data_IF_742885216005
#
_entry.id   IF_742885216005
#
_cell.length_a   1.000
_cell.length_b   1.000
_cell.length_c   1.000
_cell.angle_alpha   90.00
_cell.angle_beta   90.00
_cell.angle_gamma   90.00
#
_symmetry.space_group_name_H-M   'P 1'
#
loop_
_entity.id
_entity.type
_entity.pdbx_description
1 polymer ?
#
# COMPACT_ATOMS: atom_id res chain seq x y z
N UNK A 1 61.21 -77.11 8.70
CA UNK A 1 59.75 -78.08 7.46
C UNK A 1 58.83 -76.96 7.62
N UNK A 2 59.09 -76.16 6.16
CA UNK A 2 57.94 -76.69 4.99
C UNK A 2 56.24 -77.09 5.46
N UNK A 3 55.20 -76.62 5.18
CA UNK A 3 54.72 -76.22 3.90
C UNK A 3 52.99 -75.65 4.17
N UNK A 4 52.38 -74.44 3.61
CA UNK A 4 51.44 -74.77 2.12
C UNK A 4 50.26 -75.04 3.28
N UNK A 5 48.83 -74.04 2.60
CA UNK A 5 48.72 -73.35 1.11
C UNK A 5 47.37 -74.67 0.85
N UNK A 6 46.39 -73.79 0.41
CA UNK A 6 45.34 -73.67 -0.97
C UNK A 6 44.48 -75.01 -0.41
N UNK A 7 42.95 -74.94 -0.40
CA UNK A 7 41.77 -74.39 -1.91
C UNK A 7 41.80 -75.69 -2.47
N UNK A 8 40.24 -76.45 -2.50
CA UNK A 8 39.51 -76.80 -3.87
C UNK A 8 38.21 -77.44 -3.82
N UNK A 9 37.01 -76.45 -3.66
CA UNK A 9 36.20 -76.88 -4.38
C UNK A 9 35.80 -78.08 -5.53
N UNK A 10 34.88 -78.23 -6.74
CA UNK A 10 33.80 -77.85 -6.18
C UNK A 10 32.84 -79.68 -6.58
N UNK A 11 30.96 -79.61 -6.25
CA UNK A 11 30.05 -80.11 -7.28
C UNK A 11 28.75 -79.67 -6.69
N UNK A 12 27.71 -79.74 -7.78
CA UNK A 12 26.26 -79.21 -8.17
C UNK A 12 26.48 -80.12 -9.51
N UNK A 13 25.11 -80.15 -9.77
CA UNK A 13 23.41 -80.20 -9.81
C UNK A 13 23.00 -81.34 -9.40
N UNK A 14 21.42 -81.08 -9.44
CA UNK A 14 20.25 -82.11 -10.03
C UNK A 14 19.22 -81.28 -10.24
N UNK A 15 18.05 -82.09 -11.42
CA UNK A 15 17.91 -80.87 -12.07
C UNK A 15 16.24 -81.32 -11.45
N UNK A 16 15.08 -80.30 -11.53
CA UNK A 16 13.82 -80.51 -12.53
C UNK A 16 12.64 -79.76 -11.60
N UNK A 17 12.09 -78.65 -13.10
CA UNK A 17 11.25 -77.72 -13.74
C UNK A 17 9.56 -78.13 -12.69
N UNK A 18 9.26 -76.79 -12.99
CA UNK A 18 7.92 -77.00 -13.21
C UNK A 18 6.94 -76.83 -12.27
N UNK A 19 6.40 -75.68 -11.71
CA UNK A 19 4.94 -74.75 -11.61
C UNK A 19 3.43 -75.41 -11.71
N UNK A 20 3.08 -75.04 -10.42
CA UNK A 20 1.37 -74.31 -10.56
C UNK A 20 0.73 -73.14 -9.50
N UNK A 21 0.63 -72.16 -10.10
CA UNK A 21 -0.85 -71.27 -10.05
C UNK A 21 -1.70 -71.33 -9.09
N UNK A 22 -2.06 -71.83 -8.45
CA UNK A 22 -3.45 -71.54 -7.90
C UNK A 22 -4.27 -71.17 -6.74
N UNK A 23 -4.96 -69.80 -6.68
CA UNK A 23 -5.97 -69.30 -5.92
C UNK A 23 -5.44 -68.69 -4.41
N UNK A 24 -5.72 -66.92 -5.33
CA UNK A 24 -6.12 -65.84 -4.70
C UNK A 24 -6.99 -65.60 -3.41
N UNK A 25 -6.90 -65.75 -1.96
CA UNK A 25 -7.61 -65.31 -0.93
C UNK A 25 -7.50 -63.89 -0.29
N UNK A 26 -7.88 -63.03 -0.14
CA UNK A 26 -7.46 -61.46 0.33
C UNK A 26 -7.70 -61.06 1.71
N UNK A 27 -6.72 -61.32 2.66
CA UNK A 27 -6.93 -60.97 3.84
C UNK A 27 -7.12 -59.70 4.12
N UNK A 28 -8.28 -59.23 4.45
CA UNK A 28 -8.91 -58.23 5.14
C UNK A 28 -8.65 -57.03 4.77
N UNK A 29 -10.03 -55.81 4.38
CA UNK A 29 -10.06 -55.07 4.31
C UNK A 29 -9.56 -54.52 5.89
N UNK A 30 -8.79 -53.84 6.03
CA UNK A 30 -8.55 -53.19 7.35
C UNK A 30 -8.75 -51.65 7.10
N UNK A 31 -9.87 -51.27 7.05
CA UNK A 31 -10.19 -50.14 7.49
C UNK A 31 -9.73 -49.41 8.50
N UNK A 32 -8.83 -49.01 7.79
CA UNK A 32 -7.93 -47.74 8.71
C UNK A 32 -7.55 -46.44 8.14
N UNK A 33 -8.81 -45.98 8.45
CA UNK A 33 -8.51 -44.21 8.46
C UNK A 33 -7.55 -43.71 7.95
N UNK A 34 -6.37 -43.87 7.19
CA UNK A 34 -5.62 -42.92 7.15
C UNK A 34 -5.20 -41.78 6.68
N UNK A 35 -6.11 -40.33 7.20
CA UNK A 35 -5.58 -39.27 7.18
C UNK A 35 -6.11 -38.71 5.91
N UNK A 36 -7.63 -38.13 5.39
CA UNK A 36 -8.12 -37.21 5.41
C UNK A 36 -7.63 -35.82 6.41
N UNK A 37 -6.31 -35.49 5.93
CA UNK A 37 -5.67 -34.02 6.31
C UNK A 37 -4.77 -33.83 5.39
N UNK A 38 -4.44 -33.90 4.23
CA UNK A 38 -4.00 -33.05 3.47
C UNK A 38 -4.69 -31.76 3.89
N UNK A 39 -4.14 -30.51 4.78
CA UNK A 39 -4.64 -29.12 4.42
C UNK A 39 -5.03 -28.71 3.91
N UNK A 40 -7.01 -28.58 3.22
CA UNK A 40 -7.28 -28.04 2.13
C UNK A 40 -6.40 -26.92 2.28
N UNK A 41 -5.81 -26.81 0.37
CA UNK A 41 -4.99 -25.57 0.49
C UNK A 41 -6.10 -23.84 0.62
N UNK A 42 -5.78 -23.44 1.79
CA UNK A 42 -6.61 -22.58 2.51
C UNK A 42 -6.49 -21.39 1.59
N UNK A 43 -7.41 -20.38 1.06
CA UNK A 43 -7.44 -19.51 0.56
C UNK A 43 -6.71 -18.60 1.24
N UNK A 44 -4.99 -18.35 0.76
CA UNK A 44 -4.63 -17.66 1.81
C UNK A 44 -4.56 -16.40 1.07
N UNK A 45 -5.38 -15.02 1.41
CA UNK A 45 -5.15 -14.02 1.18
C UNK A 45 -3.82 -13.23 1.20
N UNK A 46 -3.37 -13.48 1.91
CA UNK A 46 -1.99 -12.38 2.38
C UNK A 46 -0.87 -13.03 0.83
N UNK A 47 -0.92 -14.48 0.72
CA UNK A 47 -0.68 -15.10 -0.18
C UNK A 47 -0.68 -14.56 -1.67
N UNK A 48 -1.98 -13.99 -1.86
CA UNK A 48 -2.23 -13.84 -2.84
C UNK A 48 -2.23 -12.12 -3.56
N UNK A 49 -2.16 -11.47 -2.21
CA UNK A 49 -2.06 -9.93 -2.18
C UNK A 49 -0.60 -9.76 -2.45
N UNK A 50 0.20 -10.25 -1.92
CA UNK A 50 1.91 -10.41 -1.88
C UNK A 50 2.24 -10.92 -3.51
N UNK A 51 1.39 -11.65 -4.29
CA UNK A 51 1.71 -12.24 -5.39
C UNK A 51 1.12 -10.84 -6.38
N UNK A 52 0.38 -10.12 -6.35
CA UNK A 52 -0.33 -9.36 -7.23
C UNK A 52 0.88 -7.62 -6.99
N UNK A 53 1.62 -7.67 -5.97
CA UNK A 53 2.84 -7.08 -5.63
C UNK A 53 4.15 -7.85 -6.50
N UNK A 54 4.50 -8.84 -5.83
CA UNK A 54 5.50 -9.54 -6.34
C UNK A 54 6.47 -10.49 -8.03
N UNK A 55 4.71 -10.73 -8.64
CA UNK A 55 3.91 -11.89 -9.80
C UNK A 55 4.31 -10.45 -11.01
N UNK A 56 4.52 -11.07 -12.12
CA UNK A 56 4.58 -10.32 -13.43
C UNK A 56 4.97 -9.16 -13.50
N UNK A 57 4.80 -8.14 -14.40
CA UNK A 57 5.46 -6.75 -14.40
C UNK A 57 4.93 -5.66 -13.44
N UNK A 58 6.20 -5.13 -12.85
CA UNK A 58 5.95 -4.17 -12.20
C UNK A 58 5.05 -2.86 -12.50
N UNK A 59 4.84 -2.84 -13.84
CA UNK A 59 3.69 -1.61 -13.99
C UNK A 59 2.33 -2.19 -13.97
N UNK A 60 2.04 -4.05 -13.98
CA UNK A 60 0.70 -3.75 -14.03
C UNK A 60 -0.15 -3.00 -12.72
N UNK A 61 0.08 -3.31 -11.50
CA UNK A 61 -1.03 -3.31 -10.57
C UNK A 61 -0.79 -1.47 -10.50
N UNK A 62 0.28 -1.07 -10.89
CA UNK A 62 0.22 0.61 -11.33
C UNK A 62 -0.98 1.10 -12.40
N UNK A 63 -0.19 0.41 -13.26
CA UNK A 63 -1.41 0.22 -14.82
C UNK A 63 -2.64 0.11 -14.52
N UNK A 64 -2.81 -0.68 -14.24
CA UNK A 64 -4.42 -1.46 -13.85
C UNK A 64 -5.58 -0.40 -12.72
N UNK A 65 -5.02 0.37 -11.91
CA UNK A 65 -5.00 1.36 -10.56
C UNK A 65 -5.45 2.29 -11.58
N UNK A 66 -4.71 3.41 -12.51
CA UNK A 66 -4.47 3.88 -13.43
C UNK A 66 -5.54 4.13 -14.68
N UNK A 67 -5.60 2.78 -15.01
CA UNK A 67 -6.47 2.65 -16.29
C UNK A 67 -8.08 2.93 -15.65
N UNK A 68 -8.01 2.10 -14.24
CA UNK A 68 -9.62 2.02 -13.29
C UNK A 68 -9.94 3.26 -13.25
N UNK A 69 -9.28 4.32 -12.59
CA UNK A 69 -9.48 5.62 -12.82
C UNK A 69 -9.79 6.37 -13.62
N UNK A 70 -9.30 6.17 -14.75
CA UNK A 70 -9.31 6.74 -16.19
C UNK A 70 -10.64 6.25 -16.81
N UNK A 71 -11.29 4.97 -16.45
CA UNK A 71 -12.07 4.30 -17.23
C UNK A 71 -13.03 4.97 -16.86
N UNK A 72 -13.21 5.10 -15.25
CA UNK A 72 -14.43 5.76 -14.39
C UNK A 72 -14.17 7.51 -14.84
N UNK A 73 -13.47 7.91 -15.03
CA UNK A 73 -13.18 9.21 -15.76
C UNK A 73 -14.04 9.43 -17.26
N UNK A 74 -13.76 8.54 -17.86
CA UNK A 74 -14.44 8.43 -19.52
C UNK A 74 -15.80 8.39 -19.17
N UNK A 75 -16.18 7.39 -18.02
CA UNK A 75 -17.67 7.51 -17.99
C UNK A 75 -18.48 8.56 -17.22
N UNK A 76 -18.06 9.10 -16.63
CA UNK A 76 -18.29 10.20 -15.89
C UNK A 76 -18.51 11.39 -16.78
N UNK A 77 -17.65 11.39 -18.08
CA UNK A 77 -17.94 11.84 -18.96
C UNK A 77 -18.62 11.54 -20.30
N UNK A 78 -19.18 10.46 -20.42
CA UNK A 78 -20.30 9.86 -20.63
C UNK A 78 -21.67 10.48 -20.33
N UNK A 79 -21.77 10.46 -19.41
CA UNK A 79 -22.45 10.53 -17.89
C UNK A 79 -23.17 12.29 -17.98
N UNK A 80 -22.15 13.02 -18.25
CA UNK A 80 -22.13 14.55 -18.30
C UNK A 80 -21.88 15.16 -16.98
N UNK A 81 -21.52 13.92 -15.89
CA UNK A 81 -20.71 14.45 -14.35
C UNK A 81 -19.84 15.07 -14.42
N UNK A 82 -18.76 14.77 -15.13
CA UNK A 82 -17.04 15.11 -15.48
C UNK A 82 -17.02 16.91 -14.79
N UNK A 83 -17.77 17.88 -15.17
CA UNK A 83 -17.32 19.14 -14.67
C UNK A 83 -18.78 20.04 -14.73
N UNK A 84 -19.55 19.27 -13.56
CA UNK A 84 -20.77 19.93 -13.06
C UNK A 84 -20.97 20.97 -12.34
N UNK A 85 -21.29 21.87 -12.74
CA UNK A 85 -21.32 23.54 -11.45
C UNK A 85 -22.75 22.98 -10.40
N UNK A 86 -22.84 23.11 -8.82
CA UNK A 86 -24.19 23.43 -8.43
C UNK A 86 -24.33 24.67 -8.15
N UNK A 87 -25.27 25.30 -7.99
CA UNK A 87 -25.34 26.67 -7.92
C UNK A 87 -26.59 26.09 -6.73
N UNK A 88 -25.65 26.89 -5.40
CA UNK A 88 -26.43 27.00 -4.39
C UNK A 88 -27.16 28.14 -4.04
N UNK A 89 -28.67 27.93 -3.02
CA UNK A 89 -28.99 28.88 -3.10
C UNK A 89 -28.92 30.18 -2.33
N UNK A 90 -27.48 30.76 -2.18
CA UNK A 90 -27.26 31.79 -1.69
C UNK A 90 -26.64 32.42 -3.10
N UNK A 91 -26.59 32.03 -4.26
CA UNK A 91 -26.26 32.63 -5.87
C UNK A 91 -24.55 32.18 -5.51
N UNK A 92 -24.22 31.10 -4.93
CA UNK A 92 -22.75 31.14 -5.05
C UNK A 92 -22.61 29.65 -6.05
N UNK A 93 -22.36 29.44 -7.43
CA UNK A 93 -21.80 28.11 -8.01
C UNK A 93 -20.65 27.42 -7.87
N UNK A 94 -20.61 26.29 -7.43
CA UNK A 94 -19.55 25.38 -6.89
C UNK A 94 -19.73 24.23 -7.86
N UNK A 95 -18.28 24.00 -8.07
CA UNK A 95 -17.55 23.16 -8.90
C UNK A 95 -17.44 21.58 -8.15
N UNK A 96 -18.69 20.77 -8.47
CA UNK A 96 -18.91 19.62 -7.93
C UNK A 96 -18.63 18.40 -8.20
N UNK A 97 -18.27 18.57 -10.12
CA UNK A 97 -18.02 18.04 -11.09
C UNK A 97 -16.70 16.66 -10.80
N UNK A 98 -16.94 15.54 -11.48
CA UNK A 98 -15.79 14.16 -11.10
C UNK A 98 -14.10 14.87 -11.14
N UNK A 99 -14.13 15.68 -11.97
CA UNK A 99 -12.66 16.40 -12.27
C UNK A 99 -12.39 17.05 -11.05
N UNK A 100 -13.01 17.89 -10.58
CA UNK A 100 -13.05 19.03 -9.48
C UNK A 100 -12.42 18.31 -8.08
N UNK A 101 -12.61 16.59 -8.05
CA UNK A 101 -12.61 16.04 -7.03
C UNK A 101 -11.09 15.55 -6.77
N UNK A 102 -10.00 15.56 -5.56
CA UNK A 102 -8.64 15.55 -5.90
C UNK A 102 -8.56 14.34 -5.48
N UNK A 103 -9.63 13.99 -4.78
CA UNK A 103 -9.34 11.91 -4.66
C UNK A 103 -9.44 11.72 -5.65
N UNK A 104 -9.82 11.88 -6.87
CA UNK A 104 -10.16 11.20 -8.23
C UNK A 104 -8.73 11.50 -9.15
N UNK A 105 -8.93 12.96 -9.43
CA UNK A 105 -7.61 13.29 -10.34
C UNK A 105 -6.41 13.53 -9.75
N UNK A 106 -5.76 13.27 -8.27
CA UNK A 106 -4.16 13.20 -7.69
C UNK A 106 -4.27 12.02 -6.94
N UNK A 107 -5.36 11.36 -6.61
CA UNK A 107 -5.35 10.17 -5.87
C UNK A 107 -4.83 9.08 -6.56
N UNK A 108 -6.38 8.52 -6.95
CA UNK A 108 -6.42 7.31 -7.87
C UNK A 108 -5.66 7.93 -9.06
N UNK A 109 -5.44 8.58 -9.63
CA UNK A 109 -4.82 9.16 -11.07
C UNK A 109 -2.94 8.74 -10.91
N UNK A 110 -2.68 9.30 -9.95
CA UNK A 110 -0.97 9.70 -9.71
C UNK A 110 -0.59 9.46 -8.41
N UNK A 111 -1.33 9.74 -7.12
CA UNK A 111 -0.22 9.05 -5.75
C UNK A 111 -0.30 7.80 -5.27
N UNK A 112 -1.86 7.11 -6.36
CA UNK A 112 -1.99 5.49 -5.59
C UNK A 112 -1.04 4.67 -6.99
N UNK A 113 -0.86 4.34 -7.94
CA UNK A 113 -0.63 4.30 -8.95
C UNK A 113 0.91 4.14 -8.43
N UNK A 114 1.36 5.49 -7.80
CA UNK A 114 3.46 5.65 -7.59
C UNK A 114 3.32 4.63 -6.45
N UNK A 115 2.36 4.68 -5.46
CA UNK A 115 2.99 3.88 -4.12
C UNK A 115 2.82 2.67 -4.57
N UNK A 116 2.29 2.14 -4.86
CA UNK A 116 2.00 0.33 -5.96
C UNK A 116 2.83 0.74 -6.58
N UNK A 117 4.36 1.41 -7.28
CA UNK A 117 5.26 1.25 -7.94
C UNK A 117 6.20 1.16 -6.88
N UNK A 118 6.10 2.31 -6.12
CA UNK A 118 7.07 2.02 -5.12
C UNK A 118 7.65 0.97 -3.99
N UNK A 119 6.12 0.45 -3.48
CA UNK A 119 5.84 -0.42 -2.93
C UNK A 119 6.53 -2.34 -3.75
N UNK A 120 6.18 -2.24 -5.02
CA UNK A 120 7.24 -3.14 -5.61
C UNK A 120 8.06 -3.42 -5.53
N UNK A 121 8.91 -1.93 -6.54
CA UNK A 121 10.12 -2.14 -6.72
C UNK A 121 10.81 -2.24 -4.87
N UNK A 122 10.22 -1.78 -3.97
CA UNK A 122 11.25 -2.42 -2.67
C UNK A 122 11.23 -3.50 -2.04
N UNK A 123 9.92 -4.48 -2.57
CA UNK A 123 9.54 -5.57 -2.24
C UNK A 123 10.34 -6.78 -3.20
N UNK A 124 10.81 -6.07 -4.70
CA UNK A 124 11.29 -6.87 -5.34
C UNK A 124 12.73 -6.68 -4.88
N UNK A 125 13.32 -5.89 -4.69
CA UNK A 125 14.82 -5.20 -3.83
C UNK A 125 15.04 -6.08 -3.19
N UNK A 126 13.73 -6.49 -1.98
CA UNK A 126 14.34 -7.52 -0.75
C UNK A 126 14.34 -8.29 -0.91
N UNK A 127 13.17 -9.29 -2.05
CA UNK A 127 12.99 -10.99 -2.30
C UNK A 127 14.66 -10.83 -3.08
N UNK A 128 14.99 -10.15 -4.29
CA UNK A 128 15.98 -10.83 -5.07
C UNK A 128 17.53 -10.52 -4.92
N UNK A 129 17.60 -9.26 -3.73
CA UNK A 129 18.37 -8.56 -3.83
C UNK A 129 19.24 -8.73 -2.25
N UNK A 130 18.41 -7.50 -1.59
CA UNK A 130 18.65 -7.22 -0.17
C UNK A 130 18.67 -8.42 0.81
N UNK A 131 18.03 -9.71 1.08
CA UNK A 131 17.62 -10.41 1.97
C UNK A 131 18.76 -11.15 1.76
N UNK A 132 19.27 -11.55 0.36
CA UNK A 132 19.96 -12.70 -0.11
C UNK A 132 21.61 -12.59 0.29
N UNK A 133 21.71 -11.22 -0.16
CA UNK A 133 23.18 -10.26 0.25
C UNK A 133 23.47 -10.47 1.44
N UNK A 134 22.42 -9.95 2.57
CA UNK A 134 22.69 -10.33 3.81
C UNK A 134 22.59 -11.91 4.75
N UNK A 135 21.82 -12.58 4.08
CA UNK A 135 22.09 -14.24 4.19
C UNK A 135 23.16 -15.24 4.41
N UNK A 136 23.51 -14.45 3.05
CA UNK A 136 24.83 -15.13 2.15
C UNK A 136 25.96 -14.92 2.99
N UNK A 137 25.96 -13.09 3.76
CA UNK A 137 27.10 -12.71 4.12
C UNK A 137 27.15 -13.15 6.03
N UNK A 138 25.74 -13.38 6.62
CA UNK A 138 25.90 -13.94 7.84
C UNK A 138 25.80 -15.10 7.94
N UNK A 139 26.61 -15.87 7.13
CA UNK A 139 26.76 -17.60 7.11
C UNK A 139 25.22 -18.41 7.35
N UNK A 140 24.21 -17.64 7.25
CA UNK A 140 22.88 -18.93 7.42
C UNK A 140 22.29 -19.09 6.23
N UNK A 141 21.97 -20.74 6.03
CA UNK A 141 21.49 -21.43 5.01
C UNK A 141 19.82 -21.49 5.70
N UNK A 142 19.11 -19.86 6.04
CA UNK A 142 17.95 -19.57 5.86
C UNK A 142 17.35 -20.42 4.59
N UNK A 143 16.22 -21.37 4.36
CA UNK A 143 15.26 -21.52 3.50
C UNK A 143 14.89 -20.26 3.16
N UNK A 144 14.27 -20.22 1.75
CA UNK A 144 13.34 -19.34 0.79
C UNK A 144 12.28 -19.21 1.22
N UNK A 145 11.46 -20.72 1.79
CA UNK A 145 10.05 -20.50 2.85
C UNK A 145 10.25 -19.29 3.87
N UNK A 146 11.08 -18.51 4.77
CA UNK A 146 11.18 -18.00 5.71
C UNK A 146 10.35 -16.77 5.57
N UNK A 147 10.60 -16.07 4.05
CA UNK A 147 9.79 -15.28 3.86
C UNK A 147 8.31 -15.58 3.33
N UNK A 148 7.96 -16.45 2.57
CA UNK A 148 6.77 -17.20 2.31
C UNK A 148 5.74 -17.25 3.95
N UNK A 149 6.68 -17.85 4.76
CA UNK A 149 5.73 -17.80 5.98
C UNK A 149 5.27 -16.74 6.70
N UNK A 150 6.61 -15.44 6.82
CA UNK A 150 6.14 -13.92 7.45
C UNK A 150 5.21 -13.62 6.67
N UNK A 151 4.66 -13.46 5.48
CA UNK A 151 3.29 -13.31 4.41
C UNK A 151 2.27 -13.61 4.65
N UNK A 152 2.61 -15.41 5.46
CA UNK A 152 1.29 -16.33 5.45
C UNK A 152 1.18 -15.60 6.88
N UNK A 153 1.53 -15.50 8.34
CA UNK A 153 1.60 -14.72 9.20
C UNK A 153 0.88 -13.39 9.47
N UNK A 154 1.18 -12.94 8.58
CA UNK A 154 0.00 -12.10 7.87
C UNK A 154 -1.47 -11.74 7.93
N UNK A 155 -1.84 -13.14 7.15
CA UNK A 155 -3.19 -13.68 6.44
C UNK A 155 -4.06 -13.23 7.38
N UNK A 156 -4.70 -13.12 8.46
CA UNK A 156 -5.25 -12.37 9.58
C UNK A 156 -5.70 -11.17 8.97
N UNK A 157 -4.22 -10.17 9.61
CA UNK A 157 -4.57 -8.96 9.13
C UNK A 157 -5.06 -8.48 7.91
N UNK A 158 -4.70 -9.10 6.71
CA UNK A 158 -4.87 -9.03 5.32
C UNK A 158 -6.61 -9.48 5.14
N UNK A 159 -6.97 -10.24 5.99
CA UNK A 159 -8.20 -10.98 5.43
C UNK A 159 -9.12 -9.20 6.98
N UNK A 160 -8.77 -9.14 7.83
CA UNK A 160 -9.51 -7.91 8.56
C UNK A 160 -9.72 -7.12 7.81
N UNK A 161 -8.49 -6.62 7.09
CA UNK A 161 -8.21 -5.28 6.34
C UNK A 161 -9.29 -5.34 5.11
N UNK A 162 -9.75 -6.14 4.01
CA UNK A 162 -10.43 -6.80 3.08
C UNK A 162 -11.77 -6.75 3.71
N UNK A 163 -12.29 -7.56 4.74
CA UNK A 163 -14.05 -6.96 4.86
C UNK A 163 -14.02 -5.30 5.54
N UNK A 164 -13.01 -5.00 6.18
CA UNK A 164 -13.01 -3.41 6.82
C UNK A 164 -13.59 -2.71 5.14
N UNK A 165 -12.54 -2.65 4.40
CA UNK A 165 -12.16 -1.80 3.14
C UNK A 165 -13.68 -2.44 2.62
N UNK A 166 -13.79 -3.94 1.80
CA UNK A 166 -14.90 -4.24 1.20
C UNK A 166 -16.08 -3.98 2.04
N UNK A 167 -16.76 -4.22 2.88
CA UNK A 167 -18.08 -4.10 3.80
C UNK A 167 -18.20 -2.84 4.38
N UNK A 168 -17.30 -2.11 4.73
CA UNK A 168 -17.54 -0.89 6.22
C UNK A 168 -17.33 0.31 4.93
N UNK A 169 -16.16 0.26 3.84
CA UNK A 169 -15.77 1.52 3.22
C UNK A 169 -16.30 1.49 2.09
N UNK A 170 -16.34 -0.03 1.23
CA UNK A 170 -17.11 0.37 0.03
C UNK A 170 -18.69 -0.22 0.37
N UNK A 171 -19.36 -0.90 0.78
CA UNK A 171 -20.72 -1.31 0.61
C UNK A 171 -21.54 -0.24 1.87
N UNK A 172 -21.01 -0.02 2.96
CA UNK A 172 -22.08 0.36 4.43
C UNK A 172 -21.62 1.87 3.95
N UNK A 173 -20.58 2.28 3.44
CA UNK A 173 -20.63 3.77 3.15
C UNK A 173 -21.38 4.16 1.82
N UNK A 174 -21.31 3.38 0.74
CA UNK A 174 -21.61 3.40 -0.62
C UNK A 174 -23.32 4.14 -0.15
N UNK A 175 -24.00 2.78 0.67
CA UNK A 175 -25.25 2.79 1.00
C UNK A 175 -25.56 4.22 1.80
N UNK A 176 -24.76 4.06 2.68
CA UNK A 176 -25.32 6.07 3.93
C UNK A 176 -24.83 7.20 2.99
N UNK A 177 -23.82 7.08 2.11
CA UNK A 177 -23.47 8.36 1.71
C UNK A 177 -24.30 8.69 0.42
N UNK A 178 -24.33 7.59 -0.33
CA UNK A 178 -25.01 7.62 -1.65
C UNK A 178 -26.24 7.39 -1.79
N UNK A 179 -26.27 5.56 -1.78
CA UNK A 179 -27.88 5.36 -2.20
C UNK A 179 -28.80 5.92 -1.86
N UNK A 180 -29.00 5.94 -0.02
CA UNK A 180 -29.92 6.26 1.21
C UNK A 180 -30.56 7.85 0.73
N UNK A 181 -29.14 8.93 0.25
CA UNK A 181 -29.66 10.35 0.11
C UNK A 181 -30.37 10.18 -1.38
N UNK A 182 -30.13 9.52 -2.53
CA UNK A 182 -30.44 9.15 -3.84
C UNK A 182 -31.80 8.85 -3.99
N UNK A 183 -32.44 7.29 -2.74
CA UNK A 183 -33.59 7.10 -2.83
C UNK A 183 -34.96 8.01 -2.00
N UNK A 184 -33.94 8.67 -1.08
CA UNK A 184 -35.41 9.50 -0.14
C UNK A 184 -35.11 10.80 -0.89
N UNK A 185 -34.31 11.31 -1.67
CA UNK A 185 -34.06 12.74 -1.93
C UNK A 185 -33.66 13.79 -1.10
N UNK A 186 -32.93 13.50 -0.33
CA UNK A 186 -32.22 14.12 1.13
C UNK A 186 -31.40 13.46 1.36
N UNK A 187 -30.66 14.61 2.60
CA UNK A 187 -29.16 14.00 3.53
C UNK A 187 -28.66 16.10 3.97
N UNK A 188 -28.53 15.65 5.39
CA UNK A 188 -27.01 16.70 5.62
C UNK A 188 -25.53 16.37 5.21
N UNK A 189 -25.69 16.29 3.77
CA UNK A 189 -24.32 15.72 2.80
C UNK A 189 -23.99 17.22 1.85
N UNK A 190 -22.96 17.58 1.73
CA UNK A 190 -22.50 18.31 0.89
C UNK A 190 -22.94 17.74 -1.11
N UNK A 191 -23.33 18.57 -1.27
CA UNK A 191 -23.30 17.97 -2.89
C UNK A 191 -22.24 17.99 -3.40
N UNK A 192 -21.90 16.65 -4.28
CA UNK A 192 -20.63 16.33 -5.26
C UNK A 192 -21.53 15.74 -6.31
N UNK A 193 -20.19 15.47 -7.46
CA UNK A 193 -20.69 15.04 -8.35
C UNK A 193 -21.31 12.92 -8.04
N UNK A 194 -21.36 12.60 -6.75
CA UNK A 194 -22.16 11.15 -6.54
C UNK A 194 -23.72 11.72 -6.11
N UNK A 195 -24.30 13.04 -5.92
CA UNK A 195 -25.54 13.70 -5.86
C UNK A 195 -25.81 14.41 -6.60
N UNK A 196 -25.33 14.59 -7.37
CA UNK A 196 -26.24 15.61 -8.58
C UNK A 196 -27.54 15.60 -9.49
N UNK A 197 -27.87 14.13 -9.34
CA UNK A 197 -29.30 14.44 -9.90
C UNK A 197 -30.43 14.46 -8.52
N UNK A 198 -29.87 15.12 -7.52
CA UNK A 198 -30.82 15.09 -6.53
C UNK A 198 -31.32 16.92 -6.83
N UNK A 199 -30.27 17.73 -7.76
CA UNK A 199 -30.54 18.99 -7.84
C UNK A 199 -30.64 19.44 -9.30
N UNK A 200 -29.64 18.75 -10.02
CA UNK A 200 -30.13 18.68 -11.48
C UNK A 200 -30.22 17.53 -12.51
N UNK A 201 -31.44 16.86 -12.29
CA UNK A 201 -31.97 15.47 -12.32
C UNK A 201 -32.00 15.66 -14.25
N UNK A 202 -31.89 17.08 -15.27
CA UNK A 202 -31.56 17.33 -16.32
C UNK A 202 -30.53 16.30 -16.43
N UNK A 203 -29.25 16.64 -15.68
CA UNK A 203 -28.23 16.26 -16.69
C UNK A 203 -28.15 14.50 -16.49
N UNK A 204 -28.59 14.10 -14.87
CA UNK A 204 -27.80 12.65 -14.81
C UNK A 204 -29.36 12.03 -14.53
N UNK A 205 -29.79 11.12 -14.32
CA UNK A 205 -30.93 10.22 -13.96
C UNK A 205 -30.22 9.79 -12.44
N UNK A 206 -30.80 9.75 -11.21
CA UNK A 206 -31.33 8.93 -10.42
C UNK A 206 -30.60 7.03 -10.71
N UNK A 207 -30.89 6.71 -11.33
CA UNK A 207 -30.42 5.28 -11.94
C UNK A 207 -29.09 5.04 -12.02
N UNK A 208 -28.92 6.00 -12.87
CA UNK A 208 -27.46 6.32 -13.67
C UNK A 208 -26.51 6.53 -12.66
N UNK A 209 -26.91 7.41 -11.80
CA UNK A 209 -25.95 7.80 -10.64
C UNK A 209 -25.71 6.96 -9.64
N UNK A 210 -26.67 6.09 -9.43
CA UNK A 210 -26.70 4.80 -7.98
C UNK A 210 -25.63 4.14 -8.74
N UNK A 211 -25.91 3.14 -10.24
CA UNK A 211 -24.66 2.50 -10.72
C UNK A 211 -23.58 3.35 -10.70
N UNK A 212 -23.67 4.51 -11.18
CA UNK A 212 -22.01 5.32 -11.26
C UNK A 212 -21.05 5.23 -9.89
N UNK A 213 -21.65 5.97 -8.81
CA UNK A 213 -21.48 5.50 -7.47
C UNK A 213 -21.10 4.53 -6.95
N UNK A 214 -22.12 3.54 -7.39
CA UNK A 214 -21.75 1.99 -6.79
C UNK A 214 -20.49 0.80 -7.29
N UNK A 215 -19.91 1.45 -8.91
CA UNK A 215 -18.88 1.24 -9.23
C UNK A 215 -17.68 1.58 -8.91
N UNK A 216 -17.60 3.18 -8.33
CA UNK A 216 -16.57 4.57 -7.91
C UNK A 216 -16.59 3.60 -6.73
N UNK A 217 -17.24 3.50 -5.65
CA UNK A 217 -16.93 2.76 -4.24
C UNK A 217 -17.10 1.04 -4.61
N UNK A 218 -16.64 0.76 -5.00
CA UNK A 218 -16.25 -0.83 -5.46
C UNK A 218 -14.69 -0.37 -5.96
N UNK A 219 -14.68 0.41 -7.27
CA UNK A 219 -13.28 0.55 -7.49
C UNK A 219 -12.02 1.18 -6.25
N UNK A 220 -12.95 2.33 -5.80
CA UNK A 220 -12.74 2.74 -4.14
C UNK A 220 -11.67 1.27 -2.86
N UNK A 221 -12.98 0.85 -2.68
CA UNK A 221 -12.77 -0.01 -1.83
C UNK A 221 -11.45 -1.23 -1.67
N UNK A 222 -11.50 -1.37 -3.29
CA UNK A 222 -10.86 -2.48 -3.94
C UNK A 222 -9.38 -1.86 -3.78
N UNK A 223 -8.98 -0.76 -4.18
CA UNK A 223 -8.07 0.08 -4.24
C UNK A 223 -6.98 0.58 -2.80
N UNK A 224 -8.00 0.69 -1.87
CA UNK A 224 -7.51 1.21 -0.61
C UNK A 224 -6.89 0.06 0.28
N UNK A 225 -8.22 -1.47 -0.24
CA UNK A 225 -7.53 -2.60 0.10
C UNK A 225 -5.98 -3.03 -0.04
N UNK A 226 -5.58 -2.83 -1.58
CA UNK A 226 -4.61 -2.85 -1.89
C UNK A 226 -3.51 -2.00 -1.37
N UNK A 227 -4.26 -0.47 -1.62
CA UNK A 227 -3.22 0.03 -0.28
C UNK A 227 -2.81 -0.09 1.07
N UNK A 228 -4.15 -0.49 2.08
CA UNK A 228 -3.29 -1.53 3.38
C UNK A 228 -2.70 -2.57 2.69
N UNK A 229 -2.91 -3.74 2.09
CA UNK A 229 -1.81 -4.61 1.86
C UNK A 229 -0.87 -4.34 1.45
N UNK A 230 -0.10 -3.46 0.34
CA UNK A 230 1.24 -2.58 0.11
C UNK A 230 1.73 -2.10 1.38
N UNK A 231 0.78 -1.72 2.48
CA UNK A 231 1.29 -1.33 3.79
C UNK A 231 1.96 -2.00 4.49
N UNK A 232 0.89 -3.17 4.47
CA UNK A 232 1.09 -4.70 5.55
C UNK A 232 2.71 -5.58 5.32
N UNK A 233 3.12 -5.35 3.59
CA UNK A 233 4.15 -5.62 3.22
C UNK A 233 5.45 -5.29 3.52
N UNK A 234 4.96 -3.55 3.81
CA UNK A 234 5.96 -3.01 4.01
C UNK A 234 6.88 -3.01 5.17
N UNK A 235 5.45 -3.49 6.45
CA UNK A 235 5.56 -3.61 7.81
C UNK A 235 6.45 -5.24 8.06
N UNK A 236 5.79 -5.94 6.96
CA UNK A 236 6.29 -7.44 6.92
C UNK A 236 8.39 -7.22 6.39
N UNK A 237 7.71 -6.86 5.77
CA UNK A 237 9.88 -6.21 5.05
C UNK A 237 10.45 -5.78 6.10
N UNK A 238 10.13 -4.66 6.62
CA UNK A 238 11.09 -4.28 7.85
C UNK A 238 11.13 -5.06 9.13
N UNK A 239 9.56 -6.02 9.68
CA UNK A 239 10.15 -6.65 10.59
C UNK A 239 11.23 -7.96 9.91
N UNK A 240 11.22 -8.17 8.75
CA UNK A 240 12.32 -9.53 8.26
C UNK A 240 13.74 -9.23 8.07
N UNK A 241 13.65 -7.91 7.80
CA UNK A 241 15.12 -7.02 7.57
C UNK A 241 15.73 -6.79 9.31
N UNK A 242 14.76 -6.41 9.95
CA UNK A 242 14.96 -6.71 11.98
C UNK A 242 15.12 -7.91 12.05
N UNK A 243 14.71 -8.87 12.00
CA UNK A 243 14.67 -10.26 12.78
C UNK A 243 16.41 -10.61 12.16
N UNK A 244 16.62 -10.32 10.85
CA UNK A 244 17.77 -11.20 9.88
C UNK A 244 18.94 -10.54 10.84
N UNK A 245 19.27 -9.16 11.06
CA UNK A 245 20.09 -7.97 11.67
C UNK A 245 20.26 -8.60 13.55
N UNK A 246 19.49 -8.98 13.81
CA UNK A 246 19.42 -8.92 15.36
C UNK A 246 19.62 -10.23 15.65
N UNK A 247 19.49 -11.73 14.77
CA UNK A 247 20.25 -12.71 14.57
C UNK A 247 21.28 -13.36 14.39
N UNK A 248 22.05 -11.91 13.70
CA UNK A 248 23.29 -11.96 13.20
C UNK A 248 24.78 -11.57 14.05
N UNK A 249 23.91 -10.33 14.72
CA UNK A 249 24.47 -9.49 15.38
C UNK A 249 25.82 -9.94 16.24
N UNK A 250 25.38 -11.49 16.80
CA UNK A 250 26.24 -12.11 17.60
C UNK A 250 27.57 -12.70 17.14
N UNK A 251 27.17 -12.77 16.39
CA UNK A 251 28.17 -13.39 15.33
C UNK A 251 29.08 -13.03 13.92
N UNK A 252 28.93 -11.76 13.75
CA UNK A 252 29.07 -11.00 12.54
C UNK A 252 30.15 -10.28 12.30
N UNK A 253 30.84 -9.89 11.62
CA UNK A 253 32.23 -8.44 11.41
C UNK A 253 31.59 -7.26 11.00
N UNK A 254 32.31 -6.33 10.74
CA UNK A 254 32.13 -4.83 10.49
C UNK A 254 31.68 -4.93 8.98
N UNK A 255 31.87 -5.74 8.30
CA UNK A 255 31.57 -5.45 6.87
C UNK A 255 29.93 -5.94 6.68
N UNK A 256 29.80 -6.75 8.00
CA UNK A 256 27.84 -7.40 7.72
C UNK A 256 27.07 -6.23 8.38
N UNK A 257 27.85 -5.33 9.20
CA UNK A 257 26.80 -4.18 9.97
C UNK A 257 26.99 -2.87 8.83
N UNK A 258 28.22 -2.71 8.22
CA UNK A 258 28.25 -2.06 7.13
C UNK A 258 26.82 -2.03 6.20
N UNK A 259 27.11 -3.65 5.27
CA UNK A 259 25.88 -3.74 4.02
C UNK A 259 24.52 -4.08 4.94
N UNK A 260 24.60 -4.01 6.31
CA UNK A 260 22.58 -4.03 6.99
C UNK A 260 22.64 -2.88 6.93
N UNK A 261 23.19 -2.05 7.64
CA UNK A 261 23.30 -0.36 7.74
C UNK A 261 22.51 0.27 6.37
N UNK A 262 23.41 0.19 5.17
CA UNK A 262 23.34 0.52 3.86
C UNK A 262 22.01 -0.42 3.65
N UNK A 263 21.37 -1.46 3.71
CA UNK A 263 20.30 -2.14 2.91
C UNK A 263 19.03 -1.62 4.15
N UNK A 264 19.30 -1.58 5.79
CA UNK A 264 18.47 -0.17 6.23
C UNK A 264 18.00 0.81 5.33
N UNK A 265 18.60 2.00 5.22
CA UNK A 265 19.08 3.01 5.07
C UNK A 265 18.01 3.02 3.03
N UNK A 266 18.46 2.22 2.47
CA UNK A 266 17.80 1.83 1.52
C UNK A 266 16.02 1.28 1.81
N UNK A 267 15.47 0.25 2.06
CA UNK A 267 14.62 0.68 2.48
C UNK A 267 14.00 1.19 3.44
N UNK A 268 14.53 2.01 4.07
CA UNK A 268 14.13 3.33 4.81
C UNK A 268 13.56 4.25 3.90
N UNK A 269 14.32 4.45 2.96
CA UNK A 269 14.24 5.61 2.06
C UNK A 269 12.79 5.33 1.17
N UNK A 270 12.85 3.89 0.62
CA UNK A 270 11.69 3.28 0.00
C UNK A 270 10.29 3.66 0.85
N UNK A 271 10.41 2.89 2.27
CA UNK A 271 9.05 3.17 3.19
C UNK A 271 8.67 4.98 2.90
N UNK A 272 9.75 6.22 3.17
CA UNK A 272 9.71 7.66 3.51
C UNK A 272 8.93 7.83 2.34
N UNK A 273 9.43 7.60 0.97
CA UNK A 273 8.36 7.56 -0.29
C UNK A 273 7.15 6.99 -0.68
N UNK A 274 6.36 5.99 0.25
CA UNK A 274 5.56 5.33 0.30
C UNK A 274 4.59 5.82 1.70
N UNK A 275 5.22 6.48 2.62
CA UNK A 275 4.54 7.62 3.73
C UNK A 275 4.40 9.06 3.06
N UNK A 276 5.06 9.18 2.45
CA UNK A 276 5.02 10.65 1.49
C UNK A 276 3.49 10.56 0.89
N UNK A 277 3.66 9.60 0.08
CA UNK A 277 2.09 9.07 -0.76
C UNK A 277 1.05 9.02 0.05
N UNK A 278 1.21 8.36 0.76
CA UNK A 278 0.21 7.67 1.81
C UNK A 278 -0.72 8.79 2.39
N UNK A 279 0.46 9.99 2.79
CA UNK A 279 -0.09 11.33 3.51
C UNK A 279 -0.80 12.31 2.24
N UNK A 280 -0.13 11.98 1.23
CA UNK A 280 -0.34 13.01 0.20
C UNK A 280 -2.17 12.60 -0.45
N UNK A 281 -1.87 10.86 -0.55
CA UNK A 281 -3.28 10.51 -0.47
C UNK A 281 -5.08 10.77 0.75
N UNK A 282 -4.43 11.32 1.89
CA UNK A 282 -5.06 11.56 2.79
C UNK A 282 -5.54 12.88 3.19
N UNK A 283 -4.75 13.74 2.42
CA UNK A 283 -4.64 14.98 2.54
C UNK A 283 -5.19 15.46 0.69
N UNK A 284 -5.42 14.60 -0.07
CA UNK A 284 -6.64 14.95 -1.44
C UNK A 284 -7.95 14.53 -0.80
N UNK A 285 -8.22 13.61 0.22
CA UNK A 285 -9.21 12.62 0.94
C UNK A 285 -10.44 14.09 1.52
N UNK A 286 -9.35 14.51 2.35
CA UNK A 286 -9.56 15.56 3.77
C UNK A 286 -9.82 17.06 3.21
N UNK A 287 -8.96 17.00 2.26
CA UNK A 287 -8.67 18.68 1.09
C UNK A 287 -10.57 19.07 0.07
N UNK A 288 -10.38 17.07 -0.15
CA UNK A 288 -11.57 17.60 -1.27
C UNK A 288 -13.50 17.76 -0.17
N UNK A 289 -13.02 16.94 0.83
CA UNK A 289 -14.09 17.04 1.96
C UNK A 289 -14.57 18.60 2.78
N UNK A 290 -13.47 19.03 2.96
CA UNK A 290 -13.09 20.81 3.55
C UNK A 290 -13.75 21.25 2.61
N UNK A 291 -13.15 21.12 1.26
CA UNK A 291 -13.96 22.24 -0.21
C UNK A 291 -15.01 22.01 -0.27
N UNK A 292 -15.81 20.55 -0.22
CA UNK A 292 -16.73 20.76 -0.57
C UNK A 292 -18.16 21.12 0.49
N UNK A 293 -17.75 21.76 1.88
CA UNK A 293 -18.31 22.73 3.00
C UNK A 293 -17.93 24.25 3.01
N UNK A 294 -16.84 24.25 2.11
CA UNK A 294 -16.13 25.35 1.75
C UNK A 294 -17.14 26.72 1.08
N UNK A 295 -17.25 27.86 1.15
CA UNK A 295 -17.56 28.81 0.28
C UNK A 295 -16.68 28.99 -1.08
N UNK A 296 -15.86 28.31 -1.30
CA UNK A 296 -14.92 27.99 -2.34
C UNK A 296 -15.48 27.87 -3.58
N UNK A 297 -15.39 28.70 -4.83
CA UNK A 297 -15.95 28.11 -5.90
C UNK A 297 -15.82 26.64 -6.70
N UNK A 298 -14.20 26.46 -6.75
CA UNK A 298 -13.24 25.68 -6.92
C UNK A 298 -12.26 25.74 -6.10
N UNK A 299 -11.66 24.28 -5.89
CA UNK A 299 -10.72 23.72 -4.71
C UNK A 299 -9.62 24.20 -4.80
N UNK A 300 -8.97 25.46 -6.03
CA UNK A 300 -7.41 26.02 -6.13
C UNK A 300 -8.17 27.35 -5.32
N UNK A 301 -9.55 28.59 -5.95
CA UNK A 301 -9.99 29.10 -5.20
C UNK A 301 -10.09 29.17 -4.02
N UNK A 302 -10.39 27.99 -3.47
CA UNK A 302 -10.47 27.71 -1.54
C UNK A 302 -9.33 28.50 -1.15
N UNK A 303 -8.37 27.15 -1.86
CA UNK A 303 -7.08 27.06 -1.24
C UNK A 303 -6.40 28.82 -1.59
N UNK A 304 -6.20 29.24 -3.05
CA UNK A 304 -6.03 30.82 -3.11
C UNK A 304 -6.17 31.46 -2.17
N UNK A 305 -7.94 31.45 -2.24
CA UNK A 305 -8.75 32.74 -1.00
C UNK A 305 -7.96 32.37 0.16
N UNK A 306 -7.99 31.18 0.76
CA UNK A 306 -7.27 31.06 2.42
C UNK A 306 -5.98 31.51 2.86
N UNK A 307 -4.60 31.46 1.34
CA UNK A 307 -3.58 31.98 1.18
C UNK A 307 -3.26 33.58 1.46
N UNK A 308 -4.47 34.30 0.36
CA UNK A 308 -4.79 36.17 0.46
C UNK A 308 -5.30 36.04 1.46
N UNK A 309 -6.27 35.63 1.97
CA UNK A 309 -6.68 36.10 3.45
C UNK A 309 -5.68 36.15 4.80
N UNK A 310 -4.52 35.56 5.03
CA UNK A 310 -3.79 35.16 5.58
C UNK A 310 -2.69 36.81 5.50
N UNK A 311 -1.83 36.54 4.04
CA UNK A 311 -1.19 37.57 3.48
C UNK A 311 -1.72 39.16 3.85
N UNK A 312 -2.86 39.36 3.26
CA UNK A 312 -3.60 40.56 3.16
C UNK A 312 -4.74 41.22 3.92
N UNK A 313 -4.73 40.05 5.25
CA UNK A 313 -5.70 40.92 6.53
C UNK A 313 -7.17 40.63 6.26
N UNK A 314 -7.82 39.65 5.15
CA UNK A 314 -8.76 39.78 4.74
C UNK A 314 -9.80 39.39 5.53
N UNK A 315 -10.46 39.76 5.98
CA UNK A 315 -12.14 39.43 6.54
C UNK A 315 -12.74 37.60 6.35
N UNK A 316 -12.81 36.93 7.75
CA UNK A 316 -12.82 35.89 7.87
C UNK A 316 -13.93 35.21 6.56
N UNK A 317 -13.62 33.81 6.06
CA UNK A 317 -13.82 33.10 5.44
C UNK A 317 -14.94 32.20 6.63
N UNK A 318 -14.92 32.93 7.98
CA UNK A 318 -15.61 31.65 8.58
C UNK A 318 -17.53 31.56 8.50
N UNK A 319 -17.74 30.55 7.76
CA UNK A 319 -19.20 29.94 8.07
C UNK A 319 -19.30 28.82 7.32
N UNK A 320 -18.16 27.76 7.79
CA UNK A 320 -18.52 26.59 6.73
C UNK A 320 -19.88 25.79 7.45
N UNK A 321 -20.54 25.51 6.59
CA UNK A 321 -21.95 24.69 6.69
C UNK A 321 -21.58 23.33 7.25
N UNK A 322 -22.55 23.17 8.78
CA UNK A 322 -22.44 22.07 9.48
C UNK A 322 -22.58 20.60 8.77
N UNK A 323 -21.94 19.88 7.90
CA UNK A 323 -21.74 18.75 7.37
C UNK A 323 -21.26 17.73 7.55
N UNK A 324 -22.29 16.84 7.83
CA UNK A 324 -21.34 15.41 8.19
C UNK A 324 -20.42 14.65 7.19
N UNK A 325 -19.15 14.63 7.52
CA UNK A 325 -18.17 14.43 6.51
C UNK A 325 -17.46 12.75 6.97
N UNK A 326 -17.60 11.85 6.44
CA UNK A 326 -17.29 10.25 6.56
C UNK A 326 -15.93 10.71 6.04
N UNK A 327 -15.44 10.83 5.32
CA UNK A 327 -14.21 10.65 4.55
C UNK A 327 -13.41 11.43 5.52
N UNK A 328 -13.73 12.30 6.81
CA UNK A 328 -12.31 12.34 7.52
C UNK A 328 -11.84 11.08 8.41
N UNK A 329 -12.89 10.29 8.59
CA UNK A 329 -11.96 9.23 9.47
C UNK A 329 -11.25 8.46 8.72
N UNK A 330 -11.71 8.23 7.66
CA UNK A 330 -11.35 7.54 6.84
C UNK A 330 -10.27 8.16 6.00
N UNK A 331 -9.36 9.20 5.89
CA UNK A 331 -8.32 9.59 5.19
C UNK A 331 -7.50 9.85 6.92
N UNK A 332 -8.24 10.23 7.80
CA UNK A 332 -7.31 9.93 9.22
C UNK A 332 -7.01 8.65 9.61
N UNK A 333 -7.80 7.21 9.40
CA UNK A 333 -7.08 5.92 9.42
C UNK A 333 -5.39 5.90 8.48
N UNK A 334 -5.85 6.61 6.93
CA UNK A 334 -5.27 5.92 6.02
C UNK A 334 -3.98 7.35 6.18
N UNK A 335 -3.60 7.96 6.92
CA UNK A 335 -2.82 8.99 7.11
C UNK A 335 -1.97 8.56 8.45
N UNK A 336 -2.86 8.00 9.73
CA UNK A 336 -2.22 6.95 11.09
C UNK A 336 -1.20 5.78 10.32
N UNK A 337 -2.08 4.77 9.93
CA UNK A 337 -1.63 3.16 9.39
C UNK A 337 -0.27 3.64 8.22
N UNK A 338 -0.06 4.68 7.34
CA UNK A 338 0.98 5.04 6.56
C UNK A 338 1.98 5.23 7.86
N UNK A 339 1.42 6.31 9.02
CA UNK A 339 2.62 6.97 9.37
C UNK A 339 3.04 5.96 10.70
N UNK A 340 2.38 4.90 11.08
CA UNK A 340 3.00 3.49 12.17
C UNK A 340 3.78 3.11 10.97
N UNK A 341 3.95 2.65 9.59
CA UNK A 341 4.69 1.92 9.13
C UNK A 341 6.18 2.23 8.97
N UNK A 342 6.20 3.98 9.16
CA UNK A 342 7.04 4.59 9.25
C UNK A 342 7.81 4.78 10.06
N UNK A 343 7.11 4.77 11.55
CA UNK A 343 7.83 5.10 12.51
C UNK A 343 7.76 3.77 13.15
N UNK A 344 7.73 2.67 12.84
CA UNK A 344 7.68 0.96 13.44
C UNK A 344 9.41 0.80 12.51
N UNK A 345 9.54 1.10 11.43
CA UNK A 345 10.30 1.36 10.07
C UNK A 345 11.73 1.99 11.18
N UNK A 346 11.69 3.06 11.57
CA UNK A 346 12.31 4.23 12.31
C UNK A 346 12.85 3.90 13.43
N UNK A 347 11.91 3.42 14.31
CA UNK A 347 12.41 2.41 15.71
C UNK A 347 13.24 1.57 15.72
N UNK A 348 12.82 0.54 14.52
CA UNK A 348 13.25 -0.62 14.48
C UNK A 348 14.93 -0.79 13.63
N UNK A 349 14.88 0.15 12.89
CA UNK A 349 15.85 0.03 11.62
C UNK A 349 16.89 1.63 12.30
N UNK A 350 16.72 2.18 13.13
CA UNK A 350 17.21 3.67 13.64
C UNK A 350 18.46 3.48 14.63
N UNK A 351 18.56 2.41 15.06
CA UNK A 351 19.78 2.30 15.96
C UNK A 351 21.37 2.93 16.15
N UNK A 352 21.80 2.99 14.02
CA UNK A 352 23.11 3.90 14.68
C UNK A 352 23.20 5.01 14.34
N UNK A 353 24.52 5.73 14.98
CA UNK A 353 24.62 7.04 14.68
C UNK A 353 24.68 8.11 13.63
N UNK A 354 24.96 7.60 12.29
CA UNK A 354 25.42 7.63 11.41
C UNK A 354 23.97 7.69 10.08
N UNK A 355 22.86 6.69 10.90
CA UNK A 355 21.51 6.44 10.38
C UNK A 355 20.48 7.77 11.20
N UNK A 356 20.92 8.50 12.05
CA UNK A 356 20.30 9.42 12.59
C UNK A 356 19.95 10.73 12.12
N UNK A 357 20.95 11.26 11.01
CA UNK A 357 20.77 12.70 10.40
C UNK A 357 19.82 12.39 9.23
N UNK A 358 19.36 11.11 7.95
CA UNK A 358 18.78 10.77 7.47
C UNK A 358 17.38 10.75 7.89
N UNK A 359 17.09 10.15 9.02
CA UNK A 359 15.71 9.88 9.70
C UNK A 359 15.45 10.88 10.01
N UNK A 360 16.47 11.83 10.25
CA UNK A 360 15.63 12.91 11.16
C UNK A 360 14.70 13.92 10.34
N UNK A 361 15.89 14.07 8.95
CA UNK A 361 15.11 15.17 7.55
C UNK A 361 13.83 14.22 7.42
N UNK A 362 13.93 12.95 6.98
CA UNK A 362 12.82 12.20 7.09
C UNK A 362 11.46 12.38 7.59
N UNK A 363 11.61 12.43 9.04
CA UNK A 363 10.89 12.06 10.05
C UNK A 363 10.40 13.70 10.00
N UNK A 364 11.29 14.87 9.86
CA UNK A 364 10.67 16.36 9.69
C UNK A 364 10.02 16.58 8.68
N UNK A 365 10.01 16.18 7.32
CA UNK A 365 8.93 16.05 6.23
C UNK A 365 7.98 15.41 6.66
N UNK A 366 7.39 13.89 7.06
CA UNK A 366 6.53 13.38 7.62
C UNK A 366 5.98 14.04 8.65
N UNK A 367 6.73 14.31 9.45
CA UNK A 367 5.64 15.17 10.90
C UNK A 367 4.89 16.60 9.95
N UNK A 368 5.86 17.46 9.01
CA UNK A 368 5.23 18.29 8.87
C UNK A 368 4.17 17.95 7.84
N UNK A 369 4.08 17.44 6.88
CA UNK A 369 3.05 16.96 6.19
C UNK A 369 2.22 16.44 6.94
N UNK A 370 2.02 15.49 8.09
CA UNK A 370 0.57 14.98 8.97
C UNK A 370 0.23 16.13 9.81
N UNK A 371 1.23 17.24 10.09
CA UNK A 371 0.64 18.42 10.87
C UNK A 371 -0.06 19.35 9.96
N UNK A 372 0.54 19.23 8.35
CA UNK A 372 -0.54 19.91 8.05
C UNK A 372 -1.77 19.54 6.95
N UNK A 373 -1.98 18.22 7.48
CA UNK A 373 -2.99 17.44 6.59
C UNK A 373 -4.39 17.71 7.81
N UNK A 374 -3.50 17.45 9.18
CA UNK A 374 -4.54 18.17 10.78
C UNK A 374 -5.00 19.19 10.88
N UNK A 375 -4.11 20.48 10.07
CA UNK A 375 -4.44 21.49 9.60
C UNK A 375 -5.25 21.81 8.66
N UNK A 376 -5.83 21.16 7.86
CA UNK A 376 -6.60 21.36 6.71
C UNK A 376 -7.66 22.12 7.54
N UNK A 377 -8.23 22.92 6.90
CA UNK A 377 -9.59 23.98 7.33
C UNK A 377 -9.49 24.31 8.76
N UNK A 378 -8.26 24.28 9.57
CA UNK A 378 -9.05 24.33 10.93
C UNK A 378 -8.08 25.72 11.48
N UNK A 379 -7.44 26.87 10.73
CA UNK A 379 -7.23 28.36 10.45
C UNK A 379 -7.31 28.88 9.45
N UNK A 380 -7.34 30.17 9.19
CA UNK A 380 -7.13 30.87 7.94
C UNK A 380 -5.95 30.62 7.65
N UNK A 381 -5.37 30.91 6.64
CA UNK A 381 -3.40 30.65 6.22
C UNK A 381 -3.15 29.06 6.32
N UNK A 382 -4.33 28.03 6.65
CA UNK A 382 -3.61 26.60 6.62
C UNK A 382 -2.94 26.24 4.95
N UNK A 383 -3.59 26.86 3.85
CA UNK A 383 -2.79 26.83 2.65
C UNK A 383 -1.27 26.66 2.42
N UNK A 384 -1.04 27.74 3.34
CA UNK A 384 0.71 28.15 3.14
C UNK A 384 1.59 27.31 3.39
N UNK A 385 1.24 27.01 4.69
CA UNK A 385 2.06 25.50 5.33
C UNK A 385 1.38 24.43 4.43
N UNK A 386 0.70 23.74 3.94
CA UNK A 386 0.21 23.35 3.23
C UNK A 386 0.95 22.84 1.87
N UNK A 387 1.22 24.10 0.71
CA UNK A 387 1.97 24.64 0.03
C UNK A 387 3.22 24.22 0.26
N UNK A 388 3.99 24.47 1.53
CA UNK A 388 5.35 24.24 1.60
C UNK A 388 5.52 22.87 1.91
N UNK A 389 4.37 21.61 2.76
CA UNK A 389 4.45 20.98 2.91
C UNK A 389 4.89 20.07 2.07
N UNK A 390 3.76 20.15 0.53
CA UNK A 390 3.84 19.72 -0.71
C UNK A 390 5.43 19.95 -1.44
N UNK A 391 5.71 20.76 -1.67
CA UNK A 391 6.97 21.42 -2.01
C UNK A 391 8.19 20.07 -1.28
N UNK A 392 8.23 20.36 0.04
CA UNK A 392 9.02 19.45 0.64
C UNK A 392 8.94 17.79 0.28
N UNK A 393 7.42 17.45 0.15
CA UNK A 393 7.10 16.16 -0.43
C UNK A 393 7.37 15.42 -1.82
N UNK A 394 7.40 16.69 -2.92
CA UNK A 394 7.62 16.50 -3.99
C UNK A 394 9.19 16.17 -3.91
N UNK A 395 9.99 16.90 -3.08
CA UNK A 395 11.70 16.88 -3.31
C UNK A 395 11.82 15.62 -2.54
N UNK A 396 11.00 15.08 -1.61
CA UNK A 396 11.30 14.12 -0.59
C UNK A 396 11.18 12.61 -1.68
N UNK A 397 10.27 12.75 -2.97
CA UNK A 397 9.86 11.76 -3.70
C UNK A 397 11.02 11.12 -4.60
N UNK A 398 11.58 12.59 -5.15
CA UNK A 398 13.09 12.63 -5.84
C UNK A 398 14.01 12.29 -5.09
N UNK A 399 14.16 12.86 -4.17
CA UNK A 399 15.71 13.00 -3.49
C UNK A 399 14.78 12.75 -1.67
N UNK A 400 15.01 11.31 -1.69
CA UNK A 400 15.09 10.85 -0.41
C UNK A 400 15.69 11.20 0.80
N UNK A 401 17.00 11.14 0.32
CA UNK A 401 18.14 11.26 1.06
C UNK A 401 18.63 12.87 1.26
N UNK A 402 17.52 13.71 1.25
CA UNK A 402 18.34 15.16 0.76
C UNK A 402 19.38 15.48 1.01
N UNK A 403 20.53 15.20 -0.19
CA UNK A 403 21.61 15.14 -0.27
C UNK A 403 22.85 14.08 -0.39
N UNK A 404 23.65 14.32 -1.44
CA UNK A 404 24.63 13.23 -2.11
C UNK A 404 25.16 12.57 -0.85
N UNK A 405 24.61 11.13 -0.93
CA UNK A 405 25.89 10.14 -0.96
C UNK A 405 26.15 9.75 -2.07
N UNK A 406 27.04 9.95 -2.79
CA UNK A 406 28.00 9.40 -4.07
C UNK A 406 28.99 10.53 -4.35
N UNK A 407 29.88 10.28 -2.68
CA UNK A 407 31.49 10.61 -3.15
C UNK A 407 32.39 9.79 -2.16
N UNK A 408 32.77 8.46 -2.60
CA UNK A 408 33.71 7.84 -2.25
C UNK A 408 34.58 6.80 -2.98
N UNK A 409 33.25 5.54 -3.65
CA UNK A 409 33.86 4.36 -4.51
C UNK A 409 34.05 4.83 -6.04
N UNK A 410 34.36 5.49 -6.70
CA UNK A 410 34.89 5.95 -7.78
C UNK A 410 36.25 6.29 -8.00
N UNK A 411 37.39 6.36 -7.08
CA UNK A 411 38.52 6.69 -6.95
C UNK A 411 39.66 6.09 -6.54
N UNK A 412 39.43 4.42 -6.53
CA UNK A 412 41.25 4.08 -5.84
C UNK A 412 41.33 2.90 -7.16
N UNK A 413 41.02 3.06 -8.16
CA UNK A 413 41.93 2.26 -9.09
C UNK A 413 42.74 3.10 -9.89
N UNK A 414 44.12 3.50 -9.44
CA UNK A 414 44.76 3.32 -10.26
C UNK A 414 45.98 4.22 -9.42
N UNK A 415 47.20 3.02 -8.72
CA UNK A 415 48.73 3.33 -8.73
C UNK A 415 49.32 1.86 -9.08
N UNK A 416 49.62 1.42 -9.98
CA UNK A 416 51.01 0.57 -10.24
C UNK A 416 51.97 1.50 -10.15
N UNK A 417 52.90 1.30 -9.22
CA UNK A 417 54.56 1.25 -9.65
C UNK A 417 54.88 -0.16 -8.27
#
# INVERSE_FOLDING_TARGET
MKKVGSTVAPEVPDLARTAVDDEMEPPAKLERDTEANQPSRRFNLAERSEALFSRGSPLNLPASVFAGATALGFLSYIMGIHDATYNRTDGLGKQVGFLWAPNWTFLFMVFLPLFFAFVIELLLFWKNEGRLKLVVLGSRMESDDAWARNVEASSYTNWAVFLICVLFAGLFQWIGVCLMPLLKGGGNYAIDWGKLALVQPEVISVPMEIIFTGLAYLYMCLCFYLFFAGLILLHTLVHDLWKIGEASKNSAGGDYEHELNGTALLVMRGIFRCTILGILIAICMKAQSSYLASNGRNIVAWLLGDMSSALYGGRDMGNGSSYRMPTHYSSLLVAISTCIVFLYGSIRLGAGYRFHLPLWKMSAVVGLLFTSYLLIDAFTGFSILLGIGVVFAIYGLIDPGFGRWRASDLGNNQSVS
#
